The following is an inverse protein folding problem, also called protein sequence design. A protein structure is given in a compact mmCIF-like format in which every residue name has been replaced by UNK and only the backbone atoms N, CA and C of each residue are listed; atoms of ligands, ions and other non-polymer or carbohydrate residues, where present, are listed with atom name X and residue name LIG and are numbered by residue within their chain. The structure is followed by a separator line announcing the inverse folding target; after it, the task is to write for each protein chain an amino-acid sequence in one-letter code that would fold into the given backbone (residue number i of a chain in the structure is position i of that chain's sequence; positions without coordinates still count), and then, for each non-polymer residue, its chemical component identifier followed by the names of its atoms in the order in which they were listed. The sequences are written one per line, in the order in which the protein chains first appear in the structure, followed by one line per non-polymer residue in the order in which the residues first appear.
data_IF_052003239658
#
_entry.id   IF_052003239658
#
_cell.length_a   1.000
_cell.length_b   1.000
_cell.length_c   1.000
_cell.angle_alpha   90.00
_cell.angle_beta   90.00
_cell.angle_gamma   90.00
#
_symmetry.space_group_name_H-M   'P 1'
#
loop_
_entity.id
_entity.type
_entity.pdbx_description
1 polymer ?
#
# COMPACT_ATOMS: atom_id res chain seq x y z
N UNK A 1 18.71 -16.02 -6.91
CA UNK A 1 18.01 -14.37 -7.49
C UNK A 1 19.23 -13.59 -6.97
N UNK A 2 20.18 -12.84 -7.62
CA UNK A 2 21.16 -11.92 -7.77
C UNK A 2 20.64 -10.86 -7.25
N UNK A 3 21.26 -10.11 -5.83
CA UNK A 3 21.22 -9.02 -4.86
C UNK A 3 21.35 -7.60 -5.97
N UNK A 4 22.09 -7.79 -6.94
CA UNK A 4 22.02 -6.97 -8.34
C UNK A 4 20.69 -6.73 -8.78
N UNK A 5 20.08 -6.91 -8.79
CA UNK A 5 18.66 -7.34 -9.74
C UNK A 5 17.43 -6.19 -8.52
N UNK A 6 17.34 -6.07 -7.77
CA UNK A 6 17.02 -4.87 -6.58
C UNK A 6 17.39 -3.57 -6.79
N UNK A 7 19.09 -3.56 -7.08
CA UNK A 7 19.54 -2.59 -6.45
C UNK A 7 19.06 -1.29 -7.97
N UNK A 8 18.59 -1.40 -9.02
CA UNK A 8 18.19 -0.06 -9.97
C UNK A 8 17.74 0.66 -9.68
N UNK A 9 16.42 0.45 -8.54
CA UNK A 9 15.32 1.76 -8.71
C UNK A 9 15.78 2.23 -7.28
N UNK A 10 16.92 2.14 -6.40
CA UNK A 10 16.77 2.66 -4.79
C UNK A 10 18.14 3.77 -5.24
N UNK A 11 18.08 4.87 -5.61
CA UNK A 11 19.09 5.82 -5.53
C UNK A 11 19.33 6.96 -4.46
N UNK A 12 18.51 6.56 -3.41
CA UNK A 12 18.68 7.82 -2.74
C UNK A 12 18.84 6.98 -0.72
N UNK A 13 19.34 5.59 -1.15
CA UNK A 13 19.03 5.01 0.73
C UNK A 13 20.77 4.78 1.34
N UNK A 14 21.85 4.69 0.40
CA UNK A 14 22.80 3.96 0.24
C UNK A 14 24.43 4.29 1.13
N UNK A 15 24.39 5.75 1.48
CA UNK A 15 25.61 6.16 1.56
C UNK A 15 25.75 6.68 2.89
N UNK A 16 24.87 7.10 3.03
CA UNK A 16 24.92 8.15 4.48
C UNK A 16 24.87 7.30 6.10
N UNK A 17 24.00 6.36 6.11
CA UNK A 17 23.53 5.74 6.94
C UNK A 17 24.48 4.37 7.58
N UNK A 18 25.54 4.22 6.60
CA UNK A 18 26.51 3.03 6.99
C UNK A 18 27.75 3.96 7.43
N UNK A 19 27.97 5.22 7.02
CA UNK A 19 29.15 6.23 7.75
C UNK A 19 28.53 6.30 8.98
N UNK A 20 27.55 6.79 9.44
CA UNK A 20 26.81 6.71 10.85
C UNK A 20 27.53 6.12 12.05
N UNK A 21 27.19 4.92 11.86
CA UNK A 21 27.25 3.50 12.46
C UNK A 21 28.41 2.73 12.32
N UNK A 22 29.18 3.17 11.06
CA UNK A 22 30.45 2.53 10.79
C UNK A 22 30.37 1.27 10.39
N UNK A 23 29.27 1.00 9.97
CA UNK A 23 28.46 -0.11 9.35
C UNK A 23 29.26 -0.02 7.45
N UNK A 24 28.90 -1.56 6.91
CA UNK A 24 28.98 -1.91 5.54
C UNK A 24 27.16 -1.23 5.43
N UNK A 25 27.24 -0.96 3.88
CA UNK A 25 25.93 -0.86 3.41
C UNK A 25 24.99 -1.38 3.34
N UNK A 26 25.46 -2.52 3.34
CA UNK A 26 24.80 -4.44 3.25
C UNK A 26 24.18 -4.23 4.63
N UNK A 27 25.22 -4.34 5.80
CA UNK A 27 24.78 -4.55 6.96
C UNK A 27 23.57 -3.39 7.55
N UNK A 28 23.51 -2.24 7.12
CA UNK A 28 22.64 -1.22 7.39
C UNK A 28 21.37 -1.73 6.91
N UNK A 29 21.71 -2.19 5.53
CA UNK A 29 19.95 -2.52 4.61
C UNK A 29 19.49 -3.67 5.69
N UNK A 30 20.47 -4.46 5.65
CA UNK A 30 19.72 -5.76 6.42
C UNK A 30 19.38 -5.85 7.83
N UNK A 31 20.02 -5.04 8.84
CA UNK A 31 19.71 -4.45 9.71
C UNK A 31 18.15 -3.98 10.24
N UNK A 32 17.65 -3.12 9.15
CA UNK A 32 16.47 -2.09 8.75
C UNK A 32 15.02 -3.40 8.37
N UNK A 33 15.78 -4.31 7.13
CA UNK A 33 14.78 -5.45 6.74
C UNK A 33 14.49 -6.53 8.32
N UNK A 34 15.45 -6.54 9.03
CA UNK A 34 15.11 -7.11 10.08
C UNK A 34 14.28 -6.40 11.16
N UNK A 35 13.90 -5.16 11.03
CA UNK A 35 13.59 -4.36 12.08
C UNK A 35 11.90 -4.33 11.49
N UNK A 36 11.72 -3.70 10.28
CA UNK A 36 10.56 -4.44 9.46
C UNK A 36 10.15 -5.27 9.52
N UNK A 37 10.63 -6.28 9.46
CA UNK A 37 10.21 -7.72 9.70
C UNK A 37 9.53 -8.09 10.80
N UNK A 38 10.46 -7.46 11.79
CA UNK A 38 9.57 -7.51 13.40
C UNK A 38 8.47 -7.15 13.40
N UNK A 39 8.39 -5.13 13.03
CA UNK A 39 7.03 -4.73 12.77
C UNK A 39 6.03 -5.29 12.02
N UNK A 40 5.89 -6.10 10.99
CA UNK A 40 4.67 -6.71 10.32
C UNK A 40 4.54 -8.10 10.79
N UNK A 41 5.21 -8.40 12.68
CA UNK A 41 4.91 -10.19 12.71
C UNK A 41 3.73 -10.07 12.98
N UNK A 42 2.85 -9.25 13.24
CA UNK A 42 1.39 -9.10 14.19
C UNK A 42 0.49 -10.37 12.90
N UNK A 43 -0.10 -11.25 13.74
CA UNK A 43 -1.15 -11.76 13.71
C UNK A 43 -2.33 -11.97 13.16
N UNK A 44 -2.64 -10.69 13.79
CA UNK A 44 -3.90 -10.24 14.12
C UNK A 44 -5.17 -9.87 12.75
N UNK A 45 -3.94 -9.19 12.01
CA UNK A 45 -4.32 -8.31 10.67
C UNK A 45 -4.11 -9.38 9.44
N UNK A 46 -5.41 -9.83 9.49
CA UNK A 46 -5.76 -11.26 8.68
C UNK A 46 -6.63 -10.89 7.60
N UNK A 47 -6.73 -11.42 6.13
CA UNK A 47 -7.29 -11.23 4.84
C UNK A 47 -8.56 -12.10 5.05
N UNK A 48 -9.41 -12.02 4.62
CA UNK A 48 -10.51 -13.17 4.62
C UNK A 48 -10.30 -13.82 3.86
N UNK A 49 -10.68 -14.83 3.81
CA UNK A 49 -10.77 -16.01 2.81
C UNK A 49 -11.46 -16.91 3.05
N UNK A 50 -12.71 -16.60 3.92
CA UNK A 50 -14.04 -16.89 3.26
C UNK A 50 -14.83 -16.24 2.74
N UNK A 51 -15.50 -17.15 1.76
CA UNK A 51 -16.11 -16.78 0.56
C UNK A 51 -17.91 -15.89 1.59
N UNK A 52 -18.20 -16.47 2.30
CA UNK A 52 -19.22 -15.98 2.81
C UNK A 52 -19.34 -14.92 2.83
N UNK A 53 -17.70 -14.07 4.29
CA UNK A 53 -17.71 -13.14 4.61
C UNK A 53 -17.22 -12.09 3.59
N UNK A 54 -16.27 -12.23 2.16
CA UNK A 54 -15.93 -11.68 1.50
C UNK A 54 -17.05 -11.17 0.80
N UNK A 55 -18.66 -12.11 0.31
CA UNK A 55 -19.75 -11.53 0.03
C UNK A 55 -19.91 -10.60 0.69
N UNK A 56 -20.61 -11.02 2.06
CA UNK A 56 -20.67 -10.06 3.29
C UNK A 56 -20.34 -8.23 3.17
N UNK A 57 -18.68 -8.86 2.89
CA UNK A 57 -17.72 -7.44 2.56
C UNK A 57 -18.38 -6.75 1.38
N UNK A 58 -18.81 -7.30 0.21
CA UNK A 58 -19.00 -6.72 -0.96
C UNK A 58 -20.54 -5.86 -1.14
N UNK A 59 -21.28 -6.83 -0.84
CA UNK A 59 -22.79 -5.92 -0.41
C UNK A 59 -22.44 -4.92 0.77
N UNK A 60 -21.43 -4.87 1.75
CA UNK A 60 -21.53 -3.61 2.46
C UNK A 60 -21.19 -2.67 1.78
N UNK A 61 -19.61 -2.69 0.71
CA UNK A 61 -19.29 -1.74 -0.12
C UNK A 61 -20.55 -1.41 -1.36
N UNK A 62 -21.11 -2.20 -1.69
CA UNK A 62 -21.91 -1.68 -2.53
C UNK A 62 -22.90 -0.87 -2.04
N UNK A 63 -23.52 -0.96 -0.82
CA UNK A 63 -24.34 -0.21 0.23
C UNK A 63 -23.91 1.35 0.35
N UNK A 64 -22.30 0.98 0.03
CA UNK A 64 -21.57 3.10 0.69
C UNK A 64 -22.36 3.77 -0.81
N UNK A 65 -21.98 2.99 -2.17
CA UNK A 65 -21.87 4.11 -3.16
C UNK A 65 -22.89 3.55 -4.30
N UNK A 66 -23.14 2.27 -4.81
CA UNK A 66 -23.70 1.38 -5.08
C UNK A 66 -22.31 0.38 -6.28
N UNK A 67 -21.14 0.28 -5.53
CA UNK A 67 -19.90 -0.34 -6.38
C UNK A 67 -19.92 -1.77 -6.36
N UNK A 68 -20.02 -2.35 -7.02
CA UNK A 68 -20.26 -4.29 -6.21
C UNK A 68 -19.03 -4.44 -7.02
N UNK A 69 -18.98 -5.79 -5.87
CA UNK A 69 -17.88 -6.91 -5.88
C UNK A 69 -16.63 -6.17 -5.68
N UNK A 70 -16.97 -5.25 -4.34
CA UNK A 70 -15.69 -4.37 -3.62
C UNK A 70 -15.30 -5.28 -2.39
N UNK A 71 -14.27 -5.94 -2.60
CA UNK A 71 -13.48 -6.48 -1.32
C UNK A 71 -12.62 -5.84 -0.58
N UNK A 72 -12.66 -4.67 -0.43
CA UNK A 72 -11.57 -3.77 -0.07
C UNK A 72 -11.26 -2.74 -0.73
N UNK A 73 -10.66 -1.95 0.17
CA UNK A 73 -9.84 -0.71 -0.34
C UNK A 73 -8.73 -0.42 0.12
N UNK A 74 -7.64 0.02 -1.03
CA UNK A 74 -6.09 0.16 -0.23
C UNK A 74 -5.77 1.95 -0.61
N UNK A 75 -4.55 1.99 0.21
CA UNK A 75 -4.05 3.12 0.48
C UNK A 75 -2.70 2.95 0.80
N UNK A 76 -1.82 4.11 0.82
CA UNK A 76 -0.71 4.17 1.62
C UNK A 76 -0.18 5.92 2.33
N UNK A 77 0.19 5.46 3.22
CA UNK A 77 0.88 6.57 4.31
C UNK A 77 2.42 6.45 4.52
N UNK A 78 2.55 7.69 4.63
CA UNK A 78 3.92 7.95 4.72
C UNK A 78 3.76 8.47 6.36
N UNK A 79 4.51 7.43 6.81
CA UNK A 79 4.94 7.89 8.41
C UNK A 79 6.71 8.02 8.91
N UNK A 80 6.17 9.69 9.34
CA UNK A 80 7.99 10.31 9.31
C UNK A 80 8.47 9.52 10.58
N UNK A 81 9.96 8.96 10.27
CA UNK A 81 10.52 8.61 11.45
C UNK A 81 11.51 9.68 11.88
N UNK A 82 11.93 9.86 13.16
CA UNK A 82 12.88 10.63 13.50
C UNK A 82 14.43 10.32 12.87
N UNK A 83 14.96 11.27 12.40
CA UNK A 83 16.40 11.41 11.84
C UNK A 83 17.11 11.30 13.07
N UNK A 84 17.44 10.05 13.13
CA UNK A 84 19.26 9.73 13.71
C UNK A 84 20.67 10.40 13.39
N UNK A 85 20.92 11.68 13.87
CA UNK A 85 21.90 12.50 13.74
C UNK A 85 21.85 12.53 11.78
N UNK A 86 23.33 13.04 11.42
CA UNK A 86 23.65 13.84 9.94
C UNK A 86 23.73 12.61 8.79
N UNK A 87 22.45 11.44 9.72
CA UNK A 87 22.20 10.38 8.62
C UNK A 87 21.27 10.90 7.66
N UNK A 88 21.26 10.64 6.02
CA UNK A 88 21.07 10.71 4.94
C UNK A 88 19.76 9.20 4.58
N UNK A 89 19.29 8.56 5.45
CA UNK A 89 18.68 7.43 5.08
C UNK A 89 17.49 7.83 5.41
N UNK A 90 16.47 6.30 4.39
CA UNK A 90 15.14 6.69 4.79
C UNK A 90 14.14 7.39 3.99
N UNK A 91 14.50 8.65 3.00
CA UNK A 91 14.27 9.49 2.59
C UNK A 91 13.13 9.13 1.76
N UNK A 92 11.73 9.53 1.87
CA UNK A 92 10.54 9.60 0.75
C UNK A 92 10.77 10.35 0.51
N UNK A 93 10.13 10.47 -1.33
CA UNK A 93 10.13 11.90 -2.41
C UNK A 93 10.16 12.79 -1.68
N UNK A 94 9.57 13.28 -0.51
CA UNK A 94 9.60 14.23 0.11
C UNK A 94 10.63 14.82 1.16
N UNK A 95 11.40 14.23 0.69
CA UNK A 95 12.86 15.10 1.67
C UNK A 95 13.16 14.24 3.02
N UNK A 96 12.29 13.87 3.43
CA UNK A 96 12.29 13.45 4.70
C UNK A 96 12.68 11.56 5.33
N UNK A 97 12.91 11.31 6.14
CA UNK A 97 13.53 10.07 6.81
C UNK A 97 11.88 9.23 6.89
N UNK A 98 11.49 8.34 6.44
CA UNK A 98 10.52 7.91 6.39
C UNK A 98 9.89 6.45 6.44
N UNK A 99 9.03 5.61 6.73
CA UNK A 99 8.61 4.34 6.34
C UNK A 99 6.82 5.00 5.41
N UNK A 100 6.88 3.91 4.87
CA UNK A 100 6.18 3.84 3.51
C UNK A 100 5.23 2.58 4.08
N UNK A 101 3.87 3.02 4.96
CA UNK A 101 2.55 1.87 5.11
C UNK A 101 1.67 1.65 4.36
N UNK A 102 1.89 0.63 3.50
CA UNK A 102 0.22 0.64 2.74
C UNK A 102 -0.31 -0.03 3.36
N UNK A 103 -1.76 -0.35 3.55
CA UNK A 103 -3.13 -1.10 3.81
C UNK A 103 -4.11 -1.28 3.13
N UNK A 104 -4.87 -2.37 3.76
CA UNK A 104 -6.13 -2.91 2.82
C UNK A 104 -7.06 -2.51 4.22
N UNK A 105 -8.15 -2.21 3.76
CA UNK A 105 -9.39 -2.28 4.50
C UNK A 105 -10.13 -2.32 3.80
N UNK A 106 -11.81 -3.15 5.24
CA UNK A 106 -13.12 -3.20 4.93
C UNK A 106 -13.53 -2.53 5.26
N UNK A 107 -15.17 -2.86 5.04
CA UNK A 107 -15.87 -1.69 4.30
C UNK A 107 -16.51 -1.19 5.73
N UNK A 108 -15.87 -1.69 7.36
CA UNK A 108 -15.52 -1.26 8.64
C UNK A 108 -14.62 -1.06 8.66
N UNK A 109 -13.90 -0.25 8.12
CA UNK A 109 -12.44 0.95 7.92
C UNK A 109 -11.37 0.08 8.92
N UNK A 110 -11.58 -1.38 9.09
CA UNK A 110 -10.99 -2.60 9.82
C UNK A 110 -9.34 -2.57 8.86
N UNK A 111 -8.31 -2.67 9.57
CA UNK A 111 -7.44 -3.17 8.53
C UNK A 111 -7.25 -4.88 8.47
N UNK A 112 -7.10 -5.52 7.66
CA UNK A 112 -7.20 -6.45 6.82
C UNK A 112 -5.69 -6.94 6.19
N UNK A 113 -5.07 -6.32 5.62
CA UNK A 113 -3.57 -6.36 5.03
C UNK A 113 -3.16 -5.08 5.14
N UNK A 114 -1.63 -5.10 5.38
CA UNK A 114 -0.37 -4.06 5.69
C UNK A 114 0.93 -4.69 5.22
N UNK A 115 1.01 -3.45 4.77
CA UNK A 115 2.97 -3.39 4.40
C UNK A 115 3.98 -2.55 4.85
N UNK A 116 4.86 -2.36 5.25
CA UNK A 116 5.52 -1.69 5.50
C UNK A 116 7.13 -2.17 5.02
N UNK A 117 7.55 -0.56 4.35
CA UNK A 117 8.69 -0.36 4.02
C UNK A 117 9.51 0.83 4.03
N UNK A 118 10.63 0.97 4.05
CA UNK A 118 11.03 1.87 3.23
C UNK A 118 10.49 3.16 2.72
N UNK A 119 10.85 4.78 2.54
CA UNK A 119 9.48 5.74 2.23
C UNK A 119 9.94 5.92 0.97
N UNK A 120 11.30 5.26 0.57
CA UNK A 120 11.59 5.61 -1.06
C UNK A 120 11.19 4.54 -1.91
N UNK A 121 9.93 3.71 -1.20
CA UNK A 121 9.34 2.84 -1.99
C UNK A 121 8.04 3.19 -2.56
N UNK A 122 7.20 3.22 -3.88
CA UNK A 122 6.29 4.06 -3.80
C UNK A 122 5.24 2.85 -4.03
N UNK A 123 3.82 3.51 -4.17
CA UNK A 123 2.38 2.48 -4.07
C UNK A 123 2.77 1.02 -4.92
N UNK A 124 2.99 1.22 -6.12
CA UNK A 124 3.15 -0.18 -6.74
C UNK A 124 3.86 -0.77 -6.65
N UNK A 125 4.84 -0.43 -5.78
CA UNK A 125 6.21 -1.45 -4.83
C UNK A 125 5.89 -2.07 -3.97
N UNK A 126 4.75 -1.30 -3.05
CA UNK A 126 4.32 -1.65 -1.89
C UNK A 126 3.47 -3.02 -2.26
N UNK A 127 2.74 -2.57 -2.90
CA UNK A 127 1.53 -4.09 -3.26
C UNK A 127 2.01 -5.01 -3.48
N UNK A 128 3.01 -4.54 -4.81
CA UNK A 128 3.78 -5.82 -5.53
C UNK A 128 4.66 -6.96 -4.67
N UNK A 129 5.56 -5.90 -3.30
CA UNK A 129 6.11 -6.70 -2.34
C UNK A 129 5.35 -7.22 -1.34
N UNK A 130 3.78 -6.93 -1.12
CA UNK A 130 3.49 -7.38 0.19
C UNK A 130 2.45 -8.97 -0.08
N UNK A 131 2.47 -9.15 1.05
CA UNK A 131 2.02 -10.76 1.55
C UNK A 131 0.21 -10.51 1.25
N UNK A 132 -0.17 -9.27 0.45
CA UNK A 132 -1.40 -9.45 0.12
C UNK A 132 -1.88 -9.87 -1.49
N UNK A 133 -0.26 -9.35 -2.39
CA UNK A 133 -0.16 -9.70 -3.74
C UNK A 133 0.13 -10.88 -3.77
N UNK A 134 1.06 -11.47 -2.78
CA UNK A 134 1.40 -13.02 -3.24
C UNK A 134 0.10 -14.12 -2.44
N UNK A 135 -0.35 -14.26 -1.60
CA UNK A 135 -1.65 -14.48 -1.05
C UNK A 135 -3.42 -14.28 -1.53
N UNK A 136 -3.16 -13.32 -2.25
CA UNK A 136 -4.74 -12.51 -2.61
C UNK A 136 -5.42 -13.48 -3.89
N UNK A 137 -6.15 -14.67 -3.54
CA UNK A 137 -6.98 -15.88 -4.02
C UNK A 137 -8.53 -14.54 -4.17
N UNK A 138 -8.55 -14.21 -5.31
CA UNK A 138 -10.39 -13.20 -5.33
C UNK A 138 -10.82 -14.46 -6.30
N UNK A 139 -12.34 -14.35 -6.18
CA UNK A 139 -12.86 -14.93 -7.00
C UNK A 139 -12.78 -14.17 -8.14
N UNK A 140 -12.97 -15.02 -9.75
CA UNK A 140 -12.98 -14.09 -10.63
C UNK A 140 -13.84 -12.57 -11.04
N UNK A 141 -14.66 -12.76 -9.89
CA UNK A 141 -15.43 -11.32 -10.02
C UNK A 141 -15.15 -10.05 -8.84
N UNK A 142 -14.08 -10.21 -8.17
CA UNK A 142 -14.05 -9.22 -6.99
C UNK A 142 -12.72 -8.36 -7.25
N UNK A 143 -13.06 -7.52 -7.09
CA UNK A 143 -12.23 -6.35 -7.30
C UNK A 143 -11.33 -5.66 -5.96
N UNK A 144 -9.98 -4.87 -5.20
CA UNK A 144 -9.96 -4.43 -4.55
C UNK A 144 -9.63 -2.56 -4.97
N UNK A 145 -10.45 -1.75 -4.54
CA UNK A 145 -10.20 -0.43 -5.01
C UNK A 145 -8.82 0.43 -4.36
N UNK A 146 -8.29 1.23 -5.59
CA UNK A 146 -6.66 1.63 -5.31
C UNK A 146 -6.88 2.63 -5.85
N UNK A 147 -5.88 4.16 -5.58
CA UNK A 147 -5.64 5.16 -5.74
C UNK A 147 -4.96 5.00 -7.60
N UNK A 148 -4.87 6.42 -7.76
CA UNK A 148 -4.34 6.10 -9.12
C UNK A 148 -2.73 5.76 -8.88
N UNK A 149 -2.46 5.48 -7.92
CA UNK A 149 -0.75 5.49 -8.23
C UNK A 149 -0.18 3.88 -7.79
N UNK A 150 -1.40 3.02 -7.88
CA UNK A 150 -0.90 1.40 -8.21
C UNK A 150 -1.68 1.27 -9.31
N UNK A 151 -1.51 0.38 -9.51
CA UNK A 151 -1.76 -0.42 -11.39
C UNK A 151 -2.81 -1.11 -11.42
N UNK A 152 -3.64 -0.72 -12.32
CA UNK A 152 -4.72 -1.86 -12.81
C UNK A 152 -4.74 -3.16 -12.95
N UNK A 153 -5.38 -3.79 -12.68
CA UNK A 153 -5.10 -5.60 -12.99
C UNK A 153 -6.45 -5.87 -12.81
N UNK A 154 -6.85 -7.31 -12.86
CA UNK A 154 -7.95 -8.29 -13.05
C UNK A 154 -8.38 -8.50 -11.14
N UNK A 155 -7.67 -8.22 -10.41
CA UNK A 155 -8.13 -7.75 -9.30
C UNK A 155 -8.08 -6.54 -8.53
N UNK A 156 -7.54 -5.52 -9.26
CA UNK A 156 -7.26 -4.17 -8.81
C UNK A 156 -7.85 -3.18 -9.52
N UNK A 157 -8.67 -2.01 -9.03
CA UNK A 157 -9.18 -1.20 -9.65
C UNK A 157 -9.04 0.34 -9.39
N UNK A 158 -8.20 0.49 -10.11
CA UNK A 158 -7.88 2.59 -9.80
C UNK A 158 -8.85 3.37 -10.64
N UNK A 159 -9.11 4.67 -10.28
CA UNK A 159 -9.53 5.56 -11.17
C UNK A 159 -9.61 6.02 -12.37
N UNK A 160 -10.03 6.50 -13.12
CA UNK A 160 -9.95 7.16 -14.52
C UNK A 160 -9.16 8.42 -14.58
N UNK A 161 -7.80 8.62 -15.40
CA UNK A 161 -7.06 9.78 -15.16
C UNK A 161 -8.19 11.41 -15.39
N UNK A 162 -8.17 12.22 -14.92
CA UNK A 162 -8.53 13.17 -14.93
C UNK A 162 -8.43 14.48 -16.45
N UNK A 163 -9.31 14.03 -17.20
CA UNK A 163 -9.26 14.84 -18.57
C UNK A 163 -9.97 16.41 -18.34
N UNK A 164 -9.54 17.27 -19.27
CA UNK A 164 -10.80 18.42 -19.09
C UNK A 164 -11.73 18.05 -19.95
N UNK A 165 -12.03 16.87 -20.28
CA UNK A 165 -13.36 16.13 -21.34
C UNK A 165 -13.80 14.66 -20.97
N UNK A 166 -14.31 14.23 -19.88
CA UNK A 166 -14.74 13.03 -19.00
C UNK A 166 -16.29 13.00 -19.23
N UNK A 167 -15.93 11.98 -19.94
CA UNK A 167 -17.25 11.41 -20.48
C UNK A 167 -18.43 11.22 -18.96
N UNK A 168 -19.73 11.29 -19.27
CA UNK A 168 -20.57 11.45 -18.16
C UNK A 168 -20.67 10.14 -17.82
N UNK A 169 -20.56 8.87 -18.00
CA UNK A 169 -20.16 7.43 -17.82
C UNK A 169 -18.21 7.62 -16.85
N UNK A 170 -17.68 7.90 -17.62
CA UNK A 170 -16.22 7.83 -16.45
C UNK A 170 -16.49 8.80 -15.39
N UNK A 171 -17.19 10.20 -15.30
CA UNK A 171 -17.45 10.91 -14.23
C UNK A 171 -18.21 10.11 -13.45
N UNK A 172 -19.86 9.37 -13.54
CA UNK A 172 -20.04 8.36 -13.05
C UNK A 172 -19.45 7.57 -11.82
N UNK A 173 -18.22 6.77 -12.67
CA UNK A 173 -17.27 5.75 -12.39
C UNK A 173 -16.02 6.53 -11.03
N UNK A 174 -16.05 7.57 -11.61
CA UNK A 174 -14.67 8.27 -10.41
C UNK A 174 -15.49 8.94 -9.47
N UNK A 175 -16.77 9.37 -9.34
CA UNK A 175 -17.26 9.67 -8.23
C UNK A 175 -17.91 8.14 -7.59
N UNK A 176 -18.30 7.29 -7.92
CA UNK A 176 -18.63 6.05 -7.15
C UNK A 176 -17.37 5.27 -6.68
N UNK A 177 -16.52 5.66 -7.60
CA UNK A 177 -15.15 5.19 -7.25
C UNK A 177 -14.44 5.42 -5.71
N UNK A 178 -14.40 6.81 -5.79
CA UNK A 178 -14.11 8.18 -4.90
C UNK A 178 -14.83 7.58 -3.62
N UNK A 179 -16.45 7.65 -3.34
CA UNK A 179 -17.17 7.53 -2.60
C UNK A 179 -16.85 6.12 -2.01
N UNK A 180 -16.78 5.21 -2.50
CA UNK A 180 -17.02 3.79 -2.45
C UNK A 180 -15.64 3.97 -1.45
N UNK A 181 -13.91 4.40 -2.07
CA UNK A 181 -13.07 4.04 -1.42
C UNK A 181 -12.67 4.94 -0.14
N UNK A 182 -13.82 5.83 0.12
CA UNK A 182 -13.21 7.07 1.09
C UNK A 182 -13.13 6.34 2.81
N UNK A 183 -13.33 4.55 2.52
CA UNK A 183 -13.34 4.27 4.20
C UNK A 183 -11.53 4.02 4.11
N UNK A 184 -11.11 3.72 3.45
CA UNK A 184 -9.66 3.85 3.74
C UNK A 184 -8.92 5.28 4.19
N UNK A 185 -9.43 6.40 3.12
CA UNK A 185 -9.13 7.41 3.86
C UNK A 185 -9.27 7.73 5.44
N UNK A 186 -10.45 7.38 5.52
CA UNK A 186 -10.55 7.47 6.67
C UNK A 186 -10.66 6.52 7.69
N UNK A 187 -9.86 5.37 7.34
CA UNK A 187 -9.14 4.84 8.18
C UNK A 187 -7.84 4.80 8.93
N UNK A 188 -6.95 5.81 7.70
CA UNK A 188 -5.62 6.36 7.87
C UNK A 188 -5.94 7.66 8.72
N UNK A 189 -7.29 8.41 8.86
CA UNK A 189 -7.15 9.34 9.37
C UNK A 189 -7.90 9.75 10.75
N UNK A 190 -8.41 8.02 11.20
CA UNK A 190 -9.13 8.44 12.61
C UNK A 190 -7.77 8.01 13.98
#
# INVERSE_FOLDING_TARGET
MSVQALLRGQKCVKIHTAITFAIGRTLAYESIIQVISCLQRSKTIIFPNDLNKLQEISNAFESIAGFPNVYGAIDGCIVMIHRFHNSDGWYCTKGFPALNVMAMVDNNKRFTSYSIRPGSQNDRMMYKNSQLYKNLQLSKDGYILADAGYTLSSKMLTPYPIHAFTRDDEEKFILTHSRTRIVVEQAFGL
#
